data_IF_432281784527
#
_entry.id   IF_432281784527
#
_cell.length_a   1.000
_cell.length_b   1.000
_cell.length_c   1.000
_cell.angle_alpha   90.00
_cell.angle_beta   90.00
_cell.angle_gamma   90.00
#
_symmetry.space_group_name_H-M   'P 1'
#
loop_
_entity.id
_entity.type
_entity.pdbx_description
1 polymer ?
#
# COMPACT_ATOMS: atom_id res chain seq x y z
N UNK A 1 6.20 -13.16 27.09
CA UNK A 1 6.52 -12.79 25.70
C UNK A 1 7.49 -12.88 25.69
N UNK A 2 7.95 -13.70 24.77
CA UNK A 2 9.91 -14.10 23.56
C UNK A 2 9.74 -12.08 23.66
N UNK A 3 11.38 -12.67 23.95
CA UNK A 3 12.47 -11.43 23.77
C UNK A 3 13.34 -11.74 22.44
N UNK A 4 12.97 -10.43 21.44
CA UNK A 4 13.83 -10.73 20.77
C UNK A 4 15.45 -9.35 20.68
N UNK A 5 16.60 -9.69 19.95
CA UNK A 5 17.86 -9.15 19.77
C UNK A 5 17.48 -9.23 18.51
N UNK A 6 18.13 -7.56 18.01
CA UNK A 6 18.22 -7.55 16.98
C UNK A 6 18.98 -6.94 16.45
N UNK A 7 20.37 -7.07 15.95
CA UNK A 7 21.51 -6.52 15.48
C UNK A 7 21.07 -5.27 13.93
N UNK A 8 21.35 -4.12 14.22
CA UNK A 8 20.98 -3.35 13.25
C UNK A 8 22.53 -2.71 13.22
N UNK A 9 22.89 -1.94 12.15
CA UNK A 9 24.01 -0.84 11.66
C UNK A 9 23.06 0.19 12.41
N UNK A 10 23.94 1.42 12.52
CA UNK A 10 23.97 2.53 12.97
C UNK A 10 23.17 3.39 12.47
N UNK A 11 23.11 3.17 11.28
CA UNK A 11 21.85 4.14 10.28
C UNK A 11 20.89 3.43 10.13
N UNK A 12 20.54 2.19 10.12
CA UNK A 12 18.89 2.05 10.41
C UNK A 12 18.60 2.26 11.65
N UNK A 13 19.55 1.68 12.59
CA UNK A 13 18.86 1.97 13.78
C UNK A 13 18.64 3.74 14.00
N UNK A 14 19.22 4.89 13.75
CA UNK A 14 19.02 5.83 13.74
C UNK A 14 17.81 6.52 13.24
N UNK A 15 17.52 5.31 11.82
CA UNK A 15 16.23 6.05 10.76
C UNK A 15 15.08 5.37 12.29
N UNK A 16 15.13 4.06 12.64
CA UNK A 16 14.04 3.48 13.62
C UNK A 16 13.73 4.15 14.66
N UNK A 17 14.84 5.25 15.44
CA UNK A 17 14.54 5.73 16.19
C UNK A 17 14.00 7.31 15.80
N UNK A 18 14.37 7.79 15.04
CA UNK A 18 13.69 8.96 14.42
C UNK A 18 12.10 9.14 14.33
N UNK A 19 11.91 8.00 13.63
CA UNK A 19 10.65 7.16 12.84
C UNK A 19 9.70 7.02 14.74
N UNK A 20 10.12 6.68 15.52
CA UNK A 20 9.54 6.24 16.24
C UNK A 20 9.16 7.69 17.29
N UNK A 21 9.86 8.30 17.50
CA UNK A 21 9.83 9.98 18.16
C UNK A 21 8.94 10.71 17.18
N UNK A 22 8.83 10.62 16.17
CA UNK A 22 8.36 11.59 15.40
C UNK A 22 6.89 11.21 15.28
N UNK A 23 6.39 9.65 15.74
CA UNK A 23 5.02 9.12 15.73
C UNK A 23 4.94 9.68 17.48
N UNK A 24 5.87 9.80 18.45
CA UNK A 24 5.15 9.65 19.83
C UNK A 24 5.63 8.25 20.46
N UNK A 25 5.61 7.19 20.09
CA UNK A 25 5.86 5.70 20.16
C UNK A 25 6.87 5.17 20.79
N UNK A 26 6.94 4.25 21.69
CA UNK A 26 8.58 3.42 21.64
C UNK A 26 8.78 2.89 20.93
N UNK A 27 9.98 3.11 20.63
CA UNK A 27 11.33 2.07 19.57
C UNK A 27 10.85 0.32 19.55
N UNK A 28 9.79 -0.02 20.75
CA UNK A 28 9.85 -1.30 20.72
C UNK A 28 8.41 -1.66 20.19
N UNK A 29 7.44 -0.41 20.51
CA UNK A 29 6.28 -0.44 19.86
C UNK A 29 6.16 -0.45 18.60
N UNK A 30 7.02 0.92 17.84
CA UNK A 30 7.42 1.14 16.53
C UNK A 30 7.87 -0.32 15.59
N UNK A 31 8.44 -1.20 16.68
CA UNK A 31 9.10 -1.91 15.43
C UNK A 31 8.25 -3.46 15.93
N UNK A 32 7.55 -3.29 16.51
CA UNK A 32 6.49 -4.47 16.48
C UNK A 32 5.35 -3.89 15.56
N UNK A 33 5.22 -2.98 15.17
CA UNK A 33 4.24 -2.64 14.51
C UNK A 33 4.71 -2.50 12.97
N UNK A 34 5.93 -2.20 12.84
CA UNK A 34 7.14 -2.36 11.47
C UNK A 34 6.61 -3.83 10.90
N UNK A 35 7.05 -5.07 11.75
CA UNK A 35 6.94 -6.35 11.59
C UNK A 35 5.41 -6.56 11.44
N UNK A 36 4.46 -6.10 12.04
CA UNK A 36 3.25 -6.71 12.01
C UNK A 36 2.80 -6.07 10.54
N UNK A 37 2.68 -4.89 10.00
CA UNK A 37 2.49 -4.57 8.96
C UNK A 37 3.14 -5.24 7.81
N UNK A 38 4.56 -5.50 7.66
CA UNK A 38 4.99 -5.87 7.02
C UNK A 38 4.40 -7.53 6.82
N UNK A 39 3.87 -8.51 8.04
CA UNK A 39 3.04 -8.97 7.81
C UNK A 39 1.92 -9.46 7.41
N UNK A 40 0.82 -8.45 7.76
CA UNK A 40 -0.55 -8.67 7.74
C UNK A 40 -0.64 -7.84 6.03
N UNK A 41 0.17 -6.61 5.60
CA UNK A 41 -0.15 -5.83 4.23
C UNK A 41 0.80 -5.75 3.34
N UNK A 42 1.59 -6.86 3.72
CA UNK A 42 2.02 -7.34 2.75
C UNK A 42 1.70 -8.19 1.22
N UNK A 43 1.32 -7.36 0.34
CA UNK A 43 0.47 -7.92 -1.11
C UNK A 43 1.64 -9.00 -1.27
N UNK A 44 1.22 -10.25 -2.05
CA UNK A 44 1.85 -11.17 -2.61
C UNK A 44 3.27 -10.45 -3.47
N UNK A 45 4.13 -11.79 -3.32
CA UNK A 45 5.24 -11.06 -3.96
C UNK A 45 4.77 -11.42 -5.56
N UNK A 46 4.09 -11.87 -6.09
CA UNK A 46 3.27 -11.64 -7.31
C UNK A 46 2.11 -11.11 -7.31
N UNK A 47 1.85 -10.02 -6.64
CA UNK A 47 1.11 -9.03 -6.92
C UNK A 47 1.45 -8.12 -8.28
N UNK A 48 2.33 -7.90 -8.53
CA UNK A 48 2.72 -6.98 -9.85
C UNK A 48 1.89 -7.88 -10.74
N UNK A 49 2.04 -9.28 -10.92
CA UNK A 49 1.70 -10.13 -12.08
C UNK A 49 0.42 -10.64 -11.74
N UNK A 50 -0.37 -10.06 -10.99
CA UNK A 50 -1.98 -10.20 -11.45
C UNK A 50 -2.56 -8.66 -12.11
N UNK A 51 -1.52 -7.89 -12.13
CA UNK A 51 -2.00 -6.62 -13.67
C UNK A 51 -2.11 -7.09 -14.44
N UNK A 52 -3.02 -6.73 -15.30
CA UNK A 52 -3.52 -6.97 -16.53
C UNK A 52 -3.34 -8.58 -17.41
N UNK A 53 -3.11 -9.24 -15.97
CA UNK A 53 -2.97 -10.78 -15.98
C UNK A 53 -4.37 -11.67 -16.74
N UNK A 54 -5.46 -11.27 -16.76
CA UNK A 54 -6.67 -11.34 -17.41
C UNK A 54 -6.93 -11.51 -18.79
N UNK A 55 -7.12 -12.72 -19.51
CA UNK A 55 -7.14 -12.93 -20.76
C UNK A 55 -8.13 -13.49 -21.59
N UNK A 56 -9.28 -13.45 -20.49
CA UNK A 56 -10.14 -14.52 -20.86
C UNK A 56 -10.87 -13.37 -22.12
N UNK A 57 -12.27 -14.07 -22.65
CA UNK A 57 -12.65 -13.64 -23.34
C UNK A 57 -14.11 -12.45 -22.56
N UNK A 58 -14.05 -12.42 -21.29
CA UNK A 58 -14.95 -11.23 -20.43
C UNK A 58 -13.84 -10.38 -20.21
N UNK A 59 -13.22 -10.25 -20.68
CA UNK A 59 -12.25 -9.29 -20.27
C UNK A 59 -12.58 -8.21 -22.03
N UNK A 60 -13.36 -7.78 -22.24
CA UNK A 60 -13.65 -7.19 -23.48
C UNK A 60 -13.84 -5.75 -22.96
N UNK A 61 -13.63 -4.36 -23.74
CA UNK A 61 -14.24 -3.65 -23.86
C UNK A 61 -15.35 -3.34 -23.86
N UNK A 62 -16.03 -2.49 -22.93
CA UNK A 62 -17.78 -2.48 -23.12
C UNK A 62 -17.74 -1.64 -24.72
N UNK A 63 -19.12 -1.52 -24.77
CA UNK A 63 -19.80 -0.23 -26.53
C UNK A 63 -19.06 0.99 -25.80
N UNK A 64 -18.87 2.05 -26.86
CA UNK A 64 -18.71 3.30 -26.26
C UNK A 64 -20.20 3.64 -26.53
N UNK A 65 -20.55 4.84 -25.37
CA UNK A 65 -21.66 5.10 -25.24
C UNK A 65 -22.13 6.14 -26.15
N UNK A 66 -22.96 6.75 -26.71
CA UNK A 66 -23.90 7.29 -27.77
C UNK A 66 -23.29 8.92 -26.84
N UNK A 67 -22.34 9.41 -27.18
CA UNK A 67 -22.35 11.05 -26.63
C UNK A 67 -23.15 11.73 -26.77
N UNK A 68 -24.28 11.74 -27.77
CA UNK A 68 -25.59 12.68 -27.92
C UNK A 68 -26.55 12.32 -26.68
N UNK A 69 -26.97 11.27 -25.73
CA UNK A 69 -27.60 11.12 -24.83
C UNK A 69 -26.75 11.84 -23.68
N UNK A 70 -25.36 12.35 -23.65
CA UNK A 70 -24.99 13.24 -22.83
C UNK A 70 -26.11 14.59 -22.48
N UNK A 71 -26.39 14.41 -21.06
CA UNK A 71 -27.08 15.83 -20.52
C UNK A 71 -26.10 17.53 -20.94
N UNK A 72 -27.13 18.40 -20.97
CA UNK A 72 -26.62 19.32 -20.86
C UNK A 72 -25.33 19.77 -19.88
N UNK A 73 -24.09 20.18 -20.70
CA UNK A 73 -22.81 20.55 -19.62
C UNK A 73 -23.29 21.31 -18.89
N UNK A 74 -23.07 20.65 -17.53
CA UNK A 74 -23.11 22.14 -16.77
C UNK A 74 -22.22 23.47 -16.48
N UNK A 75 -22.58 24.28 -16.93
CA UNK A 75 -21.77 25.83 -16.85
C UNK A 75 -22.01 26.46 -15.28
N UNK A 76 -20.55 26.67 -14.79
CA UNK A 76 -19.94 27.25 -14.10
C UNK A 76 -20.11 28.81 -14.07
N UNK A 77 -21.23 29.25 -14.45
CA UNK A 77 -20.77 30.99 -14.29
C UNK A 77 -20.65 30.89 -12.48
#
# INVERSE_FOLDING_TARGET
>A
MPQLSLYLDDTTMDVLRRSAEKEGVSLSHYARRLIQDQASSAWPVSFWGTYGSVKDDSFVAPEELDPELDGELVSFD
#
